data_IF_548671364235
#
_entry.id   IF_548671364235
#
_cell.length_a   1.000
_cell.length_b   1.000
_cell.length_c   1.000
_cell.angle_alpha   90.00
_cell.angle_beta   90.00
_cell.angle_gamma   90.00
#
_symmetry.space_group_name_H-M   'P 1'
#
loop_
_entity.id
_entity.type
_entity.pdbx_description
1 polymer ?
#
# COMPACT_ATOMS: atom_id res chain seq x y z
N UNK A 1 -18.64 31.48 28.45
CA UNK A 1 -19.11 30.90 27.65
C UNK A 1 -17.57 30.76 27.04
N UNK A 2 -17.15 29.23 27.13
CA UNK A 2 -14.83 29.29 26.69
C UNK A 2 -15.49 27.94 25.30
N UNK A 3 -14.93 28.31 25.06
CA UNK A 3 -14.91 26.79 23.90
C UNK A 3 -14.48 25.64 23.94
N UNK A 4 -15.72 24.63 23.43
CA UNK A 4 -14.91 23.17 23.60
C UNK A 4 -14.10 22.85 22.84
N UNK A 5 -13.07 22.41 23.31
CA UNK A 5 -12.31 22.05 22.73
C UNK A 5 -12.51 20.57 21.91
N UNK A 6 -12.73 20.20 20.72
CA UNK A 6 -12.88 19.43 19.97
C UNK A 6 -11.74 18.06 20.36
N UNK A 7 -11.80 17.39 21.32
CA UNK A 7 -10.92 16.32 21.50
C UNK A 7 -11.71 15.67 20.23
N UNK A 8 -10.35 15.61 19.56
CA UNK A 8 -10.09 14.09 18.32
C UNK A 8 -9.53 13.28 19.13
N UNK A 9 -11.12 12.51 19.83
CA UNK A 9 -10.17 11.37 20.57
C UNK A 9 -10.49 10.26 18.94
N UNK A 10 -8.79 10.33 18.32
CA UNK A 10 -8.62 9.29 17.62
C UNK A 10 -8.59 7.95 18.51
N UNK A 11 -9.12 7.00 18.62
CA UNK A 11 -9.73 5.84 18.41
C UNK A 11 -8.96 5.11 17.68
N UNK A 12 -7.56 5.34 17.52
CA UNK A 12 -6.46 4.10 16.89
C UNK A 12 -7.50 3.03 16.71
N UNK A 13 -8.18 2.45 15.73
CA UNK A 13 -9.00 1.59 15.62
C UNK A 13 -7.75 0.47 15.52
N UNK A 14 -7.02 -0.58 16.15
CA UNK A 14 -5.93 -1.24 15.38
C UNK A 14 -6.82 -2.56 15.36
N UNK A 15 -8.07 -2.59 15.17
CA UNK A 15 -9.20 -3.45 14.98
C UNK A 15 -9.20 -3.69 13.27
N UNK A 16 -9.35 -2.47 12.56
CA UNK A 16 -9.07 -2.41 11.27
C UNK A 16 -7.94 -2.57 10.30
N UNK A 17 -6.60 -2.99 11.09
CA UNK A 17 -5.73 -3.10 10.40
C UNK A 17 -5.35 -4.03 9.34
N UNK A 18 -5.07 -3.44 8.36
CA UNK A 18 -5.27 -4.51 6.97
C UNK A 18 -4.27 -4.85 6.77
N UNK A 19 -3.89 -6.36 7.16
CA UNK A 19 -2.47 -6.90 6.17
C UNK A 19 -2.65 -7.60 4.70
N UNK A 20 -1.45 -6.97 4.55
CA UNK A 20 -1.20 -7.44 3.28
C UNK A 20 0.64 -7.78 3.23
N UNK A 21 0.64 -8.41 2.29
CA UNK A 21 1.83 -9.27 2.13
C UNK A 21 2.53 -8.92 0.51
N UNK A 22 3.72 -8.54 0.12
CA UNK A 22 3.90 -8.33 -1.23
C UNK A 22 5.27 -8.39 -1.34
N UNK A 23 6.05 -9.69 -2.99
CA UNK A 23 6.98 -9.37 -3.43
C UNK A 23 7.39 -8.15 -4.20
N UNK A 24 8.41 -7.91 -4.71
CA UNK A 24 8.78 -6.86 -5.37
C UNK A 24 10.02 -6.92 -6.26
N UNK A 25 10.18 -7.01 -7.39
CA UNK A 25 11.79 -7.29 -8.38
C UNK A 25 11.87 -5.64 -8.91
N UNK A 26 13.28 -5.00 -8.36
CA UNK A 26 13.83 -4.05 -9.27
C UNK A 26 14.79 -4.29 -10.50
N UNK A 27 15.00 -3.80 -11.57
CA UNK A 27 15.97 -4.47 -12.81
C UNK A 27 16.42 -2.95 -13.10
N UNK A 28 17.21 -3.15 -13.04
CA UNK A 28 18.13 -1.77 -13.34
C UNK A 28 18.68 -2.29 -14.89
N UNK A 29 18.08 -1.79 -15.65
CA UNK A 29 18.39 -1.72 -17.43
C UNK A 29 19.52 -0.58 -17.94
N UNK A 30 20.35 -0.89 -19.01
CA UNK A 30 21.53 0.38 -19.42
C UNK A 30 20.17 1.52 -19.88
N UNK A 31 18.98 1.14 -19.95
CA UNK A 31 17.41 2.22 -20.90
C UNK A 31 17.15 3.03 -19.31
N UNK A 32 17.23 2.19 -18.34
CA UNK A 32 16.40 2.89 -16.99
C UNK A 32 16.07 1.74 -16.27
N UNK A 33 15.75 2.20 -14.98
CA UNK A 33 14.86 1.03 -13.82
C UNK A 33 13.81 0.87 -14.20
N UNK A 34 13.25 -0.43 -14.19
CA UNK A 34 12.47 -1.36 -14.42
C UNK A 34 11.94 -1.98 -13.03
N UNK A 35 10.64 -1.22 -12.67
CA UNK A 35 10.07 -2.37 -11.30
C UNK A 35 8.90 -3.19 -11.74
N UNK A 36 8.98 -4.39 -10.69
CA UNK A 36 7.54 -4.83 -11.11
C UNK A 36 7.23 -5.16 -9.67
N UNK A 37 5.94 -5.11 -9.10
CA UNK A 37 5.75 -5.16 -7.70
C UNK A 37 4.15 -6.35 -7.70
N UNK A 38 4.10 -7.20 -6.91
CA UNK A 38 2.99 -7.99 -6.83
C UNK A 38 2.62 -7.91 -5.21
N UNK A 39 1.67 -7.39 -5.26
CA UNK A 39 0.95 -7.85 -3.65
C UNK A 39 -0.12 -8.19 -3.23
N UNK A 40 -0.42 -9.20 -2.28
CA UNK A 40 -1.76 -10.30 -2.26
C UNK A 40 -1.78 -9.90 -0.56
N UNK A 41 -3.45 -9.43 -0.70
CA UNK A 41 -3.59 -9.42 0.61
C UNK A 41 -4.18 -11.07 1.38
N UNK A 42 -3.43 -10.53 2.82
CA UNK A 42 -3.31 -12.14 3.74
C UNK A 42 -4.26 -11.82 4.44
N UNK A 43 -5.34 -11.20 4.90
CA UNK A 43 -6.50 -10.84 5.32
C UNK A 43 -7.60 -10.55 4.55
N UNK A 44 -7.91 -11.58 3.77
CA UNK A 44 -8.80 -11.59 2.44
C UNK A 44 -10.51 -11.68 2.59
N UNK A 45 -10.97 -10.65 2.83
CA UNK A 45 -12.57 -10.93 3.23
C UNK A 45 -13.32 -11.12 2.18
N UNK A 46 -14.30 -12.12 1.90
CA UNK A 46 -14.79 -12.64 0.92
C UNK A 46 -15.16 -11.53 0.09
N UNK A 47 -14.59 -11.44 -1.17
CA UNK A 47 -15.56 -10.52 -1.77
C UNK A 47 -14.05 -9.24 -2.93
N UNK A 48 -12.81 -9.32 -2.23
CA UNK A 48 -12.32 -8.74 -2.37
C UNK A 48 -11.19 -8.52 -3.55
N UNK A 49 -10.66 -7.89 -4.17
CA UNK A 49 -9.69 -8.26 -4.64
C UNK A 49 -8.24 -8.74 -4.55
N UNK A 50 -7.84 -10.04 -4.69
CA UNK A 50 -6.87 -10.77 -4.00
C UNK A 50 -5.16 -10.80 -4.42
N UNK A 51 -5.24 -9.38 -5.37
CA UNK A 51 -4.07 -9.55 -5.37
C UNK A 51 -3.90 -8.18 -6.50
N UNK A 52 -3.06 -7.44 -5.93
CA UNK A 52 -2.61 -5.98 -7.21
C UNK A 52 -1.13 -6.00 -7.71
N UNK A 53 -0.97 -5.84 -9.02
CA UNK A 53 0.08 -6.13 -9.67
C UNK A 53 0.46 -4.59 -10.39
N UNK A 54 1.39 -4.22 -9.69
CA UNK A 54 2.35 -2.83 -10.07
C UNK A 54 3.36 -3.06 -10.79
N UNK A 55 3.45 -2.01 -12.37
CA UNK A 55 4.54 -2.16 -13.54
C UNK A 55 5.35 -0.66 -13.49
N UNK A 56 6.51 0.01 -13.38
CA UNK A 56 6.89 0.66 -13.44
C UNK A 56 7.85 1.04 -14.32
N UNK A 57 8.14 1.85 -15.29
CA UNK A 57 9.26 1.83 -16.20
C UNK A 57 9.99 3.40 -15.99
N UNK A 58 10.92 3.34 -15.94
CA UNK A 58 11.51 5.03 -15.79
C UNK A 58 12.70 5.11 -16.51
N UNK A 59 12.96 5.87 -17.83
CA UNK A 59 14.37 6.34 -18.70
C UNK A 59 15.50 6.93 -17.54
N UNK A 60 16.57 6.38 -18.03
CA UNK A 60 17.81 6.74 -17.70
C UNK A 60 17.65 8.05 -18.99
N UNK A 61 17.98 8.86 -18.05
CA UNK A 61 17.67 10.42 -18.91
C UNK A 61 18.64 10.37 -20.26
#
# INVERSE_FOLDING_TARGET
>A
GGFDTSTTSNSFDLGEMRSSIGAGIRFISPFGPLGFAYGIKLDKKSGEEAAEFHFSAGSAF
#
